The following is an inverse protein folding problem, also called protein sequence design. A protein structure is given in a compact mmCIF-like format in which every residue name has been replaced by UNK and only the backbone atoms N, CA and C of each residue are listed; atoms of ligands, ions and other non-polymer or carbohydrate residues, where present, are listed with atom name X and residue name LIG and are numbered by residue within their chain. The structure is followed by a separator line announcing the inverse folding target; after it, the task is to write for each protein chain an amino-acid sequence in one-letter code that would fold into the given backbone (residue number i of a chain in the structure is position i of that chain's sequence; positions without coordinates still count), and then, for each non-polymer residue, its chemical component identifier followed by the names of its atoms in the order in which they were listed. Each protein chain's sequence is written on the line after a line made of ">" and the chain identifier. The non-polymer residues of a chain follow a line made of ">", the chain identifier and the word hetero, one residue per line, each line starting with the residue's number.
data_IF_077719483906
#
_entry.id   IF_077719483906
#
_cell.length_a   1.000
_cell.length_b   1.000
_cell.length_c   1.000
_cell.angle_alpha   90.00
_cell.angle_beta   90.00
_cell.angle_gamma   90.00
#
_symmetry.space_group_name_H-M   'P 1'
#
loop_
_entity.id
_entity.type
_entity.pdbx_description
1 polymer ?
#
# COMPACT_ATOMS: atom_id res chain seq x y z
N UNK A 1 -11.65 0.39 -1.52
CA UNK A 1 -11.41 -0.63 -0.38
C UNK A 1 -11.02 0.27 0.78
N UNK A 2 -11.89 0.68 2.02
CA UNK A 2 -11.41 1.88 2.77
C UNK A 2 -10.97 0.90 4.29
N UNK A 3 -9.43 1.62 4.55
CA UNK A 3 -8.84 1.51 5.51
C UNK A 3 -9.56 2.05 6.63
N UNK A 4 -9.81 1.01 7.44
CA UNK A 4 -10.33 1.92 8.93
C UNK A 4 -9.42 2.95 9.21
N UNK A 5 -10.18 4.19 9.88
CA UNK A 5 -9.06 5.36 9.93
C UNK A 5 -8.84 5.34 11.68
N UNK A 6 -10.39 5.05 12.29
CA UNK A 6 -10.02 5.02 13.54
C UNK A 6 -8.83 4.00 14.30
N UNK A 7 -7.80 4.53 15.31
CA UNK A 7 -6.79 4.39 15.92
C UNK A 7 -7.13 2.58 16.45
N UNK A 8 -8.38 2.38 17.35
CA UNK A 8 -9.00 1.08 18.09
C UNK A 8 -9.00 0.17 16.96
N UNK A 9 -9.83 0.79 15.90
CA UNK A 9 -10.63 -0.41 14.78
C UNK A 9 -9.41 -0.97 14.15
N UNK A 10 -8.73 0.02 13.60
CA UNK A 10 -7.36 -0.66 12.75
C UNK A 10 -6.44 -1.71 13.72
N UNK A 11 -6.04 -1.01 14.37
CA UNK A 11 -5.42 -2.25 15.70
C UNK A 11 -6.24 -3.42 15.27
N UNK A 12 -7.54 -3.55 16.17
CA UNK A 12 -8.11 -5.06 15.94
C UNK A 12 -8.20 -5.42 14.26
N UNK A 13 -8.30 -4.89 13.50
CA UNK A 13 -8.18 -5.19 12.36
C UNK A 13 -6.67 -5.61 11.26
N UNK A 14 -6.12 -5.46 12.46
CA UNK A 14 -4.90 -5.91 11.63
C UNK A 14 -3.88 -7.14 12.57
N UNK A 15 -4.72 -7.01 13.84
CA UNK A 15 -4.70 -8.32 14.46
C UNK A 15 -5.48 -9.22 14.32
N UNK A 16 -7.00 -9.26 13.90
CA UNK A 16 -7.20 -9.89 13.33
C UNK A 16 -6.88 -10.90 11.95
N UNK A 17 -6.44 -10.20 11.02
CA UNK A 17 -5.71 -10.36 10.06
C UNK A 17 -4.86 -11.50 10.11
N UNK A 18 -3.61 -11.30 11.05
CA UNK A 18 -2.49 -12.04 11.61
C UNK A 18 -3.12 -13.04 11.97
N UNK A 19 -3.98 -12.92 13.10
CA UNK A 19 -4.76 -14.26 14.05
C UNK A 19 -4.93 -14.84 12.82
N UNK A 20 -5.58 -14.58 11.67
CA UNK A 20 -6.11 -15.72 10.79
C UNK A 20 -5.07 -15.78 9.68
N UNK A 21 -3.76 -15.34 9.69
CA UNK A 21 -2.41 -16.20 9.21
C UNK A 21 -2.13 -14.97 8.11
N UNK A 22 -2.90 -13.96 7.39
CA UNK A 22 -2.50 -13.09 6.78
C UNK A 22 -1.28 -12.30 6.74
N UNK A 23 -0.25 -12.63 5.95
CA UNK A 23 0.95 -11.71 5.86
C UNK A 23 1.39 -10.24 5.29
N UNK A 24 0.35 -10.21 4.44
CA UNK A 24 0.05 -9.02 4.09
C UNK A 24 -1.15 -8.37 3.56
N UNK A 25 -1.74 -7.11 3.31
CA UNK A 25 -2.92 -6.41 2.35
C UNK A 25 -2.12 -5.59 1.44
N UNK A 26 -3.58 -5.36 0.45
CA UNK A 26 -3.04 -3.96 -0.33
C UNK A 26 -4.27 -2.92 -0.25
N UNK A 27 -3.53 -1.66 -0.22
CA UNK A 27 -3.96 -0.35 0.04
C UNK A 27 -4.39 0.56 -1.02
N UNK A 28 -5.46 1.31 -0.39
CA UNK A 28 -5.14 2.49 -1.67
C UNK A 28 -4.25 3.38 -1.43
N UNK A 29 -3.40 4.33 -2.05
CA UNK A 29 -2.19 4.83 -1.76
C UNK A 29 -2.69 6.38 -0.92
N UNK A 30 -4.45 6.75 -1.07
CA UNK A 30 -4.65 8.01 -0.35
C UNK A 30 -5.12 7.36 1.18
N UNK A 31 -4.72 6.14 1.54
CA UNK A 31 -5.93 5.90 2.53
C UNK A 31 -4.72 5.50 3.52
N UNK A 32 -3.81 5.92 3.44
CA UNK A 32 -2.21 5.99 4.07
C UNK A 32 -1.28 7.01 4.12
N UNK A 33 -0.13 7.27 5.28
CA UNK A 33 0.45 8.10 5.19
C UNK A 33 1.76 8.01 5.62
N UNK A 34 2.98 8.72 5.60
CA UNK A 34 4.01 8.36 6.26
C UNK A 34 4.00 8.90 7.44
N UNK A 35 5.08 8.73 8.91
CA UNK A 35 4.24 8.53 10.35
C UNK A 35 4.44 10.32 10.55
N UNK A 36 4.69 11.25 9.89
CA UNK A 36 5.29 12.58 9.62
C UNK A 36 3.56 13.40 8.77
N UNK A 37 2.76 12.31 8.60
CA UNK A 37 2.03 13.40 7.88
C UNK A 37 2.16 13.17 6.33
N UNK A 38 2.82 13.15 5.71
CA UNK A 38 3.44 13.23 4.52
C UNK A 38 2.43 12.27 3.72
N UNK A 39 2.32 12.52 2.34
CA UNK A 39 1.90 11.51 1.42
C UNK A 39 2.78 10.37 0.84
N UNK A 40 2.67 9.43 0.12
CA UNK A 40 3.77 8.27 -0.21
C UNK A 40 4.45 8.82 -1.90
N UNK A 41 3.57 10.05 -2.42
CA UNK A 41 4.66 10.65 -3.59
C UNK A 41 5.59 11.45 -3.07
N UNK A 42 5.59 11.92 -2.03
CA UNK A 42 7.01 12.82 -1.63
C UNK A 42 7.52 12.01 -0.97
N UNK A 43 9.06 12.39 -1.47
CA UNK A 43 10.30 11.96 -0.93
C UNK A 43 10.80 10.03 -1.79
N UNK A 44 10.35 10.17 -2.99
CA UNK A 44 10.79 8.57 -3.31
C UNK A 44 10.31 7.73 -3.86
N UNK A 45 8.56 7.91 -3.70
CA UNK A 45 8.19 6.74 -4.66
C UNK A 45 8.07 5.59 -3.95
N UNK A 46 7.66 5.69 -2.40
CA UNK A 46 7.07 4.41 -1.23
C UNK A 46 5.77 3.72 -1.66
N UNK A 47 5.10 4.65 -2.47
CA UNK A 47 4.12 3.47 -3.11
C UNK A 47 4.49 2.67 -3.78
N UNK A 48 5.68 2.43 -4.62
CA UNK A 48 5.90 1.58 -5.35
C UNK A 48 7.02 0.61 -4.67
N UNK A 49 7.28 0.22 -3.42
CA UNK A 49 7.71 -0.72 -2.75
C UNK A 49 6.78 -1.39 -1.45
N UNK A 50 7.15 -2.29 -0.98
CA UNK A 50 6.06 -2.51 0.29
C UNK A 50 6.61 -1.48 1.03
N UNK A 51 5.11 -1.06 2.43
CA UNK A 51 5.30 -0.05 3.00
C UNK A 51 5.19 -1.05 4.29
N UNK A 52 5.72 -0.78 5.82
CA UNK A 52 5.16 -1.59 7.10
C UNK A 52 4.09 -0.73 7.47
N UNK A 53 2.48 -0.93 7.41
CA UNK A 53 1.62 0.01 8.15
C UNK A 53 1.57 -0.64 9.71
N UNK A 54 1.83 0.65 9.83
CA UNK A 54 2.05 0.39 11.83
C UNK A 54 0.66 1.05 12.32
N UNK A 55 -0.01 0.16 13.08
CA UNK A 55 -1.62 0.45 13.88
C UNK A 55 -0.95 0.78 15.00
N UNK A 56 -1.29 1.98 15.94
CA UNK A 56 -1.37 2.28 17.36
C UNK A 56 -2.86 2.27 17.79
N UNK A 57 -3.27 1.70 18.65
CA UNK A 57 -4.35 1.73 19.60
C UNK A 57 -4.34 2.78 20.55
N UNK A 58 -5.34 3.33 21.24
CA UNK A 58 -5.86 4.40 22.15
C UNK A 58 -4.56 3.83 23.74
N UNK A 59 -4.41 2.49 23.77
CA UNK A 59 -3.94 1.99 25.07
C UNK A 59 -2.73 1.96 24.57
N UNK A 60 -1.99 2.56 23.74
CA UNK A 60 -0.40 2.59 23.11
C UNK A 60 -0.14 1.30 22.33
N UNK A 61 -0.82 0.05 22.64
CA UNK A 61 -0.14 -0.97 21.82
C UNK A 61 0.02 -0.87 20.22
N UNK A 62 1.03 -1.56 19.86
CA UNK A 62 1.26 -1.40 18.65
C UNK A 62 1.14 -2.58 17.29
N UNK A 63 0.85 -2.45 16.12
CA UNK A 63 0.56 -4.26 15.33
C UNK A 63 1.14 -3.18 14.41
N UNK A 64 2.19 -4.64 13.23
CA UNK A 64 2.41 -3.73 11.95
C UNK A 64 2.55 -5.20 11.24
N UNK A 65 1.75 -4.71 10.02
CA UNK A 65 2.06 -6.37 8.78
C UNK A 65 2.20 -4.97 7.39
N UNK A 66 2.92 -6.25 6.90
CA UNK A 66 2.92 -5.67 5.40
C UNK A 66 2.12 -5.05 4.12
N UNK A 67 1.95 -4.42 3.95
CA UNK A 67 1.07 -3.28 3.05
C UNK A 67 1.58 -3.16 1.25
N UNK A 68 1.00 -3.49 0.31
CA UNK A 68 1.44 -3.03 -0.23
C UNK A 68 0.30 -2.11 -1.09
N UNK A 69 0.73 -0.92 -1.88
CA UNK A 69 -0.30 0.13 -2.02
C UNK A 69 -1.08 0.20 -3.13
N UNK A 70 -1.98 0.18 -4.25
CA UNK A 70 -2.77 0.50 -4.86
C UNK A 70 -2.59 1.41 -5.25
N UNK A 71 -1.95 1.77 -6.86
CA UNK A 71 -1.23 2.85 -7.39
C UNK A 71 -2.96 3.48 -7.59
N UNK A 72 -3.07 4.78 -8.07
CA UNK A 72 -4.28 5.37 -9.01
C UNK A 72 -4.32 4.98 -10.39
N UNK A 73 -3.48 4.21 -11.16
CA UNK A 73 -3.36 3.56 -12.32
C UNK A 73 -4.51 2.61 -12.40
N UNK A 74 -4.60 2.08 -10.98
CA UNK A 74 -5.88 0.80 -10.91
C UNK A 74 -7.20 1.28 -11.72
N UNK A 75 -7.42 2.35 -11.04
CA UNK A 75 -8.53 3.21 -10.91
C UNK A 75 -9.71 3.10 -12.20
N UNK A 76 -11.17 2.17 -11.94
CA UNK A 76 -11.57 1.61 -12.91
C UNK A 76 -11.46 2.18 -14.63
N UNK A 77 -11.55 2.92 -15.34
CA UNK A 77 -11.03 3.13 -17.04
C UNK A 77 -9.72 2.65 -17.27
N UNK A 78 -8.78 3.16 -16.16
CA UNK A 78 -7.11 3.01 -16.26
C UNK A 78 -6.62 1.87 -16.54
N UNK A 79 -7.49 1.22 -15.77
CA UNK A 79 -7.29 -0.51 -16.06
C UNK A 79 -6.95 -1.71 -16.86
N UNK A 80 -7.94 -1.22 -17.96
CA UNK A 80 -8.22 -1.16 -19.26
C UNK A 80 -7.08 -1.19 -19.88
N UNK A 81 -7.08 0.15 -20.28
CA UNK A 81 -6.23 0.79 -20.81
C UNK A 81 -4.53 0.62 -20.34
N UNK A 82 -4.28 -0.55 -19.77
CA UNK A 82 -3.27 -0.95 -19.04
C UNK A 82 -2.38 0.17 -18.41
N UNK A 83 -2.70 0.92 -18.23
CA UNK A 83 -1.89 2.15 -17.42
C UNK A 83 -1.01 2.26 -16.26
N UNK A 84 -1.27 0.81 -15.07
CA UNK A 84 -0.26 0.62 -14.24
C UNK A 84 0.91 -0.28 -15.27
N UNK A 85 0.48 -0.85 -16.11
CA UNK A 85 1.62 -1.49 -16.43
C UNK A 85 2.49 -0.33 -17.62
N UNK A 86 2.08 0.40 -18.03
CA UNK A 86 2.74 1.67 -18.44
C UNK A 86 3.21 2.73 -17.71
N UNK A 87 2.88 2.96 -16.51
CA UNK A 87 3.66 3.57 -15.31
C UNK A 87 4.53 2.67 -14.78
N UNK A 88 4.60 1.25 -14.21
CA UNK A 88 5.93 0.31 -14.54
C UNK A 88 7.12 0.28 -15.48
N UNK A 89 6.47 0.48 -16.68
CA UNK A 89 7.77 0.95 -17.77
C UNK A 89 8.48 1.70 -17.22
N UNK A 90 7.99 2.67 -16.68
CA UNK A 90 8.66 4.25 -16.88
C UNK A 90 9.44 4.36 -15.43
N UNK A 91 9.62 3.29 -14.66
CA UNK A 91 9.83 2.74 -13.14
C UNK A 91 11.11 2.90 -13.26
N UNK A 92 12.11 3.14 -12.19
CA UNK A 92 13.31 1.80 -12.03
C UNK A 92 13.31 1.28 -11.08
N UNK A 93 14.66 1.25 -10.46
CA UNK A 93 14.59 0.39 -9.03
C UNK A 93 14.71 1.09 -8.06
N UNK A 94 13.93 0.45 -6.86
CA UNK A 94 14.18 1.12 -5.82
C UNK A 94 15.09 0.94 -4.54
N UNK A 95 15.29 1.54 -3.49
CA UNK A 95 16.12 1.08 -2.27
C UNK A 95 15.77 0.84 -1.34
N UNK A 96 15.48 -0.64 -1.47
CA UNK A 96 14.97 -1.28 0.40
C UNK A 96 16.39 -1.53 1.18
N UNK A 97 16.83 -0.63 2.58
CA UNK A 97 17.89 -0.68 2.95
C UNK A 97 19.20 -0.88 2.39
N UNK A 98 19.68 -1.33 2.29
CA UNK A 98 21.39 -1.74 1.09
C UNK A 98 20.67 -2.70 0.11
N UNK A 99 19.56 -2.82 -0.47
CA UNK A 99 19.23 -3.35 -1.69
C UNK A 99 18.43 -2.66 -2.16
N UNK A 100 18.93 -2.83 -3.54
CA UNK A 100 18.18 -2.49 -4.96
C UNK A 100 17.32 -3.48 -5.68
N UNK A 101 15.81 -2.81 -5.48
CA UNK A 101 14.94 -4.11 -5.82
C UNK A 101 13.95 -3.16 -7.18
N UNK A 102 13.32 -4.32 -7.46
CA UNK A 102 12.71 -3.75 -8.40
C UNK A 102 11.47 -2.93 -8.26
N UNK A 103 10.96 -1.79 -8.90
CA UNK A 103 9.60 -1.11 -8.96
C UNK A 103 8.09 -1.63 -8.64
N UNK A 104 7.73 -2.03 -8.09
CA UNK A 104 6.26 -2.56 -8.17
C UNK A 104 4.42 -1.85 -8.33
N UNK A 105 4.15 -1.64 -9.40
CA UNK A 105 2.71 -1.00 -9.63
C UNK A 105 2.05 -1.93 -9.54
N UNK A 106 0.71 -2.05 -8.72
CA UNK A 106 -0.05 -2.87 -8.56
C UNK A 106 -1.40 -2.76 -9.79
N UNK A 107 -1.71 -3.88 -10.09
CA UNK A 107 -2.98 -3.66 -11.21
C UNK A 107 -3.99 -4.10 -10.65
N UNK A 108 -5.79 -3.82 -10.16
CA UNK A 108 -6.62 -4.12 -10.01
C UNK A 108 -7.85 -4.06 -10.14
N UNK A 109 -8.63 -4.40 -10.16
CA UNK A 109 -10.38 -4.16 -10.56
C UNK A 109 -11.13 -5.21 -9.94
N UNK A 110 -12.34 -4.77 -9.73
CA UNK A 110 -13.49 -5.39 -9.76
C UNK A 110 -13.97 -6.16 -11.08
N UNK A 111 -13.76 -7.29 -11.03
CA UNK A 111 -13.90 -8.57 -12.14
C UNK A 111 -15.33 -8.32 -12.90
N UNK A 112 -16.05 -7.78 -11.94
CA UNK A 112 -17.89 -8.01 -12.40
C UNK A 112 -18.31 -6.26 -13.70
N UNK A 113 -16.90 -5.75 -13.78
CA UNK A 113 -17.35 -4.49 -14.30
C UNK A 113 -17.23 -5.13 -15.51
N UNK A 114 -18.38 -4.77 -15.88
CA UNK A 114 -18.94 -5.39 -17.70
C UNK A 114 -18.62 -4.91 -18.63
N UNK A 115 -18.49 -3.25 -18.37
CA UNK A 115 -17.87 -2.05 -19.54
C UNK A 115 -16.54 -2.42 -19.33
N UNK A 116 -16.05 -2.30 -18.62
CA UNK A 116 -14.46 -2.09 -18.92
C UNK A 116 -13.56 -3.35 -18.53
N UNK A 117 -14.19 -4.16 -17.95
CA UNK A 117 -13.22 -5.81 -17.39
C UNK A 117 -13.53 -6.65 -18.60
N UNK A 118 -14.45 -6.60 -19.22
CA UNK A 118 -15.21 -7.44 -20.45
C UNK A 118 -14.93 -7.44 -21.68
N UNK A 119 -14.89 -5.62 -22.26
CA UNK A 119 -15.10 -5.03 -23.40
C UNK A 119 -13.71 -4.88 -24.01
N UNK A 120 -12.83 -4.38 -22.88
CA UNK A 120 -11.73 -3.30 -22.96
C UNK A 120 -10.55 -3.68 -22.27
N UNK A 121 -10.52 -4.50 -21.10
CA UNK A 121 -9.33 -5.35 -20.54
C UNK A 121 -8.80 -6.40 -21.54
N UNK A 122 -9.45 -7.58 -21.66
CA UNK A 122 -9.46 -8.29 -22.10
C UNK A 122 -8.05 -8.18 -23.74
N UNK A 123 -8.11 -7.21 -24.21
CA UNK A 123 -7.73 -6.80 -25.57
C UNK A 123 -6.15 -5.88 -24.88
N UNK A 124 -6.47 -5.17 -24.11
CA UNK A 124 -5.26 -4.53 -23.35
C UNK A 124 -4.54 -4.82 -22.79
N UNK A 125 -4.90 -6.23 -21.87
CA UNK A 125 -4.00 -6.79 -21.41
C UNK A 125 -2.96 -8.12 -22.41
N UNK A 126 -3.79 -9.13 -23.41
CA UNK A 126 -3.20 -9.47 -24.19
C UNK A 126 -2.05 -8.88 -24.80
N UNK A 127 -2.54 -8.07 -25.42
CA UNK A 127 -1.60 -6.88 -25.93
C UNK A 127 -0.36 -6.46 -25.12
N UNK A 128 -0.07 -6.06 -24.10
CA UNK A 128 0.75 -5.96 -23.36
C UNK A 128 1.46 -7.16 -22.95
N UNK A 129 0.74 -8.22 -22.42
CA UNK A 129 1.44 -9.25 -22.13
C UNK A 129 2.05 -10.26 -23.08
N UNK A 130 1.72 -9.96 -24.72
CA UNK A 130 2.56 -10.09 -25.56
C UNK A 130 3.62 -9.68 -25.83
N UNK A 131 3.60 -8.14 -25.55
CA UNK A 131 4.34 -7.01 -26.00
C UNK A 131 5.68 -7.78 -24.99
N UNK A 132 5.34 -7.88 -23.54
CA UNK A 132 6.17 -8.36 -22.58
C UNK A 132 7.41 -9.89 -23.03
N UNK A 133 6.38 -10.50 -23.71
CA UNK A 133 7.32 -11.93 -24.28
C UNK A 133 7.99 -11.64 -25.19
N UNK A 134 7.26 -10.90 -26.07
CA UNK A 134 7.36 -11.29 -27.62
C UNK A 134 9.33 -9.78 -27.46
N UNK A 135 9.07 -8.88 -26.65
CA UNK A 135 9.83 -7.63 -26.85
C UNK A 135 10.98 -7.53 -25.74
N UNK A 136 10.81 -8.13 -25.06
CA UNK A 136 11.81 -8.27 -23.93
C UNK A 136 11.68 -6.83 -22.58
N UNK A 137 10.56 -6.07 -22.41
CA UNK A 137 9.97 -4.66 -22.35
C UNK A 137 10.70 -4.39 -20.83
N UNK A 138 11.82 -4.96 -20.36
CA UNK A 138 12.06 -4.61 -18.79
C UNK A 138 10.89 -4.82 -18.00
N UNK A 139 9.87 -5.15 -17.97
CA UNK A 139 8.69 -5.72 -16.78
C UNK A 139 7.78 -6.54 -16.87
N UNK A 140 8.03 -7.14 -15.56
CA UNK A 140 7.05 -8.58 -15.74
C UNK A 140 6.25 -8.53 -14.91
N UNK A 141 4.85 -9.45 -15.05
CA UNK A 141 3.52 -9.45 -14.58
C UNK A 141 4.10 -10.81 -13.14
N UNK A 142 4.18 -10.21 -11.66
CA UNK A 142 3.57 -11.32 -10.72
C UNK A 142 2.71 -11.09 -9.70
N UNK A 143 2.61 -11.63 -8.99
CA UNK A 143 1.37 -11.41 -7.85
C UNK A 143 2.46 -11.11 -6.71
N UNK A 144 1.76 -10.33 -5.51
CA UNK A 144 2.02 -9.66 -4.60
C UNK A 144 3.11 -10.74 -3.66
N UNK A 145 2.54 -12.07 -3.72
CA UNK A 145 3.46 -12.51 -2.66
C UNK A 145 4.61 -13.16 -3.72
N UNK A 146 4.82 -13.50 -4.93
CA UNK A 146 5.69 -13.78 -5.43
C UNK A 146 7.00 -12.19 -5.38
N UNK A 147 6.31 -11.09 -5.22
CA UNK A 147 6.97 -9.44 -4.87
C UNK A 147 7.79 -10.23 -3.71
N UNK A 148 7.31 -10.05 -2.71
CA UNK A 148 7.45 -10.06 -1.43
C UNK A 148 8.29 -11.17 -1.41
N UNK A 149 8.13 -12.65 -1.68
CA UNK A 149 9.09 -13.45 -1.63
C UNK A 149 10.54 -13.26 -2.25
N UNK A 150 10.67 -12.56 -3.62
CA UNK A 150 11.31 -12.18 -3.97
C UNK A 150 11.92 -10.94 -3.21
N UNK A 151 11.51 -10.97 -2.80
CA UNK A 151 12.65 -9.38 -2.00
C UNK A 151 13.17 -10.27 -0.84
N UNK A 152 12.61 -11.11 -0.11
CA UNK A 152 13.08 -11.60 0.85
C UNK A 152 14.37 -12.88 0.79
N UNK A 153 14.47 -13.36 -0.62
CA UNK A 153 15.32 -14.35 -1.07
C UNK A 153 16.34 -13.05 -1.49
N UNK A 154 16.17 -11.77 -1.54
CA UNK A 154 17.54 -10.87 -1.71
C UNK A 154 18.18 -10.11 -0.84
N UNK A 155 17.39 -11.03 0.58
CA UNK A 155 17.81 -9.99 1.66
C UNK A 155 17.22 -8.89 2.60
N UNK A 156 15.85 -8.65 1.91
CA UNK A 156 15.14 -7.55 2.42
C UNK A 156 14.32 -8.06 3.53
N UNK A 157 13.91 -7.20 4.67
CA UNK A 157 13.51 -7.62 5.57
C UNK A 157 11.92 -6.57 5.63
N UNK A 158 11.32 -6.90 6.58
CA UNK A 158 10.36 -5.49 7.36
C UNK A 158 10.63 -4.38 7.70
N UNK A 159 11.95 -4.41 8.55
CA UNK A 159 12.54 -3.38 9.36
C UNK A 159 13.06 -2.21 8.02
N UNK A 160 13.19 -3.05 6.65
CA UNK A 160 14.27 -2.36 5.87
C UNK A 160 12.64 -1.16 4.49
N UNK A 161 11.47 -1.55 4.83
CA UNK A 161 10.41 -0.94 4.59
C UNK A 161 10.10 0.47 5.26
N UNK A 162 10.06 1.23 4.12
CA UNK A 162 9.00 2.86 4.76
C UNK A 162 7.61 2.39 5.63
N UNK A 163 7.63 3.40 6.72
CA UNK A 163 6.75 2.83 7.17
C UNK A 163 5.61 4.20 7.45
N UNK A 164 4.07 3.16 7.01
CA UNK A 164 3.27 4.21 7.39
C UNK A 164 2.24 3.89 8.17
N UNK A 165 1.12 4.57 7.88
CA UNK A 165 -0.36 4.75 9.21
C UNK A 165 -1.33 4.94 8.26
N UNK A 166 -2.61 4.16 8.81
CA UNK A 166 -3.57 5.34 8.16
C UNK A 166 -3.61 6.92 8.05
N UNK A 167 -4.14 7.67 7.19
CA UNK A 167 -4.14 8.73 6.65
C UNK A 167 -5.17 9.88 8.04
N UNK A 168 -4.32 10.79 8.10
CA UNK A 168 -4.28 11.69 9.19
C UNK A 168 -4.39 11.42 10.88
N UNK A 169 -3.91 10.36 11.11
CA UNK A 169 -3.48 9.52 12.11
C UNK A 169 -2.61 10.21 12.89
N UNK A 170 -1.24 11.29 11.93
CA UNK A 170 -0.54 11.57 12.18
C UNK A 170 -1.00 12.77 13.02
N UNK A 171 -2.16 13.69 12.82
CA UNK A 171 -2.62 14.61 13.07
C UNK A 171 -3.09 14.24 14.71
N UNK A 172 -3.29 12.83 14.86
CA UNK A 172 -3.84 12.62 16.40
C UNK A 172 -3.13 12.48 17.05
N UNK A 173 -1.86 11.95 16.42
CA UNK A 173 -0.22 11.51 17.31
C UNK A 173 0.16 12.72 17.54
N UNK A 174 0.25 13.97 17.02
CA UNK A 174 1.08 14.93 17.11
C UNK A 174 0.11 15.79 18.19
N UNK A 175 -0.89 15.54 18.37
CA UNK A 175 -1.64 16.22 19.16
C UNK A 175 -1.55 15.90 20.74
N UNK A 176 -1.95 14.62 20.91
CA UNK A 176 -1.30 13.67 22.35
C UNK A 176 -0.09 13.69 22.39
N UNK A 177 0.48 13.29 21.66
CA UNK A 177 2.31 12.96 22.21
C UNK A 177 2.55 11.76 22.58
N UNK A 178 3.81 10.82 22.47
CA UNK A 178 3.86 9.93 22.63
C UNK A 178 3.65 9.05 23.82
N UNK A 179 4.10 10.35 24.85
CA UNK A 179 3.75 9.76 26.53
C UNK A 179 2.55 9.69 27.19
N UNK A 180 1.06 10.39 26.64
CA UNK A 180 0.23 10.34 26.82
C UNK A 180 -0.93 9.58 26.79
N UNK A 181 -0.57 8.67 25.74
CA UNK A 181 -1.96 7.67 24.82
C UNK A 181 -2.63 7.02 25.81
N UNK A 182 -3.84 7.84 25.86
CA UNK A 182 -5.02 6.89 27.01
C UNK A 182 -6.27 6.85 26.03
N UNK A 183 -7.48 6.20 26.06
CA UNK A 183 -8.75 6.13 25.43
C UNK A 183 -9.13 7.63 25.52
N UNK A 184 -9.02 8.36 26.74
CA UNK A 184 -9.71 9.50 26.76
C UNK A 184 -9.43 10.59 25.90
N UNK A 185 -7.96 10.52 25.81
CA UNK A 185 -6.99 11.81 25.16
C UNK A 185 -7.44 11.44 23.51
N UNK A 186 -7.16 10.11 22.69
CA UNK A 186 -7.88 10.05 21.64
C UNK A 186 -9.21 9.97 21.67
N UNK A 187 -9.84 9.69 22.37
CA UNK A 187 -11.19 10.28 22.07
C UNK A 187 -11.59 11.70 22.06
N UNK A 188 -10.86 12.65 22.36
CA UNK A 188 -11.13 13.84 22.68
C UNK A 188 -10.11 14.42 22.13
N UNK A 189 -9.13 14.30 21.02
CA UNK A 189 -8.39 14.82 19.77
C UNK A 189 -8.96 14.36 18.58
N UNK A 190 -9.66 13.09 18.56
CA UNK A 190 -10.40 12.81 17.52
C UNK A 190 -11.69 13.92 17.10
N UNK A 191 -12.42 13.93 18.31
CA UNK A 191 -13.47 14.88 18.53
C UNK A 191 -12.78 16.50 18.05
N UNK A 192 -12.08 16.97 18.42
CA UNK A 192 -11.30 18.54 17.99
C UNK A 192 -10.67 18.54 16.67
N UNK A 193 -10.45 17.35 16.00
CA UNK A 193 -9.99 17.60 15.19
C UNK A 193 -11.03 16.83 13.64
N UNK A 194 -12.31 16.52 14.15
CA UNK A 194 -13.62 17.01 13.51
C UNK A 194 -14.17 17.97 13.36
N UNK A 195 -14.27 18.86 14.53
CA UNK A 195 -14.37 20.63 14.89
C UNK A 195 -14.43 21.37 13.32
#
# INVERSE_FOLDING_TARGET
>A
MHLPNNPDTLYEYIKALKECGYRWLLVQEDSVERLNGDDLHKNGDDKYVPNRLVARNSKGETISITALIKTQGSDTKLVAQMQPYHEAKARGKQKLGNVEVPSCVSQIADGENGGVMMNEFPDGFRNAFYGIKDNNEGVVGLNGTEYIELLQQAGVTEDDYPVCQAVGQHKIWNKIGTDKVTPEAVAKAIEELKA
#
